data_IF_649415386003
#
_entry.id   IF_649415386003
#
_cell.length_a   1.000
_cell.length_b   1.000
_cell.length_c   1.000
_cell.angle_alpha   90.00
_cell.angle_beta   90.00
_cell.angle_gamma   90.00
#
_symmetry.space_group_name_H-M   'P 1'
#
loop_
_entity.id
_entity.type
_entity.pdbx_description
1 polymer ?
#
# COMPACT_ATOMS: atom_id res chain seq x y z
N UNK A 1 1.37 1.89 19.25
CA UNK A 1 1.23 0.38 18.98
C UNK A 1 2.07 -0.45 18.18
N UNK A 2 3.02 -1.08 18.66
CA UNK A 2 3.82 -2.56 18.40
C UNK A 2 3.08 -3.45 17.55
N UNK A 3 4.38 -4.22 16.65
CA UNK A 3 3.99 -4.74 15.79
C UNK A 3 3.20 -6.13 16.31
N UNK A 4 3.63 -6.72 17.39
CA UNK A 4 3.12 -8.03 18.70
C UNK A 4 2.02 -8.07 18.33
N UNK A 5 0.66 -7.18 18.75
CA UNK A 5 -0.43 -7.72 18.70
C UNK A 5 -1.07 -8.05 17.39
N UNK A 6 -0.57 -7.32 16.53
CA UNK A 6 -0.89 -7.90 14.49
C UNK A 6 -0.38 -9.43 14.63
N UNK A 7 0.73 -9.63 14.85
CA UNK A 7 1.03 -10.82 15.00
C UNK A 7 0.57 -12.07 16.20
N UNK A 8 0.33 -11.98 17.18
CA UNK A 8 -0.81 -12.51 17.92
C UNK A 8 -1.94 -12.79 17.66
N UNK A 9 -2.80 -11.40 17.05
CA UNK A 9 -3.84 -11.52 16.07
C UNK A 9 -3.79 -12.46 14.93
N UNK A 10 -2.89 -12.57 13.90
CA UNK A 10 -3.30 -13.29 12.88
C UNK A 10 -2.87 -15.05 13.63
N UNK A 11 -1.67 -15.18 14.62
CA UNK A 11 -1.40 -16.36 15.25
C UNK A 11 -2.56 -17.51 15.69
N UNK A 12 -3.53 -15.91 16.20
CA UNK A 12 -4.91 -16.58 16.50
C UNK A 12 -5.92 -17.21 15.23
N UNK A 13 -5.95 -16.54 14.79
CA UNK A 13 -6.49 -17.42 12.94
C UNK A 13 -6.55 -18.15 12.91
N UNK A 14 -7.81 -18.77 12.15
CA UNK A 14 -7.75 -20.35 11.51
C UNK A 14 -7.00 -20.24 10.42
N UNK A 15 -6.36 -19.54 9.45
CA UNK A 15 -6.03 -18.93 8.43
C UNK A 15 -4.63 -19.26 8.47
N UNK A 16 -3.85 -18.93 9.59
CA UNK A 16 -2.83 -18.75 9.66
C UNK A 16 -2.33 -20.26 10.60
N UNK A 17 -3.17 -20.83 11.23
CA UNK A 17 -2.96 -22.40 11.77
C UNK A 17 -2.90 -23.22 10.99
N UNK A 18 -3.58 -22.92 9.61
CA UNK A 18 -4.08 -24.30 8.77
C UNK A 18 -2.41 -23.90 7.38
N UNK A 19 -1.81 -22.81 7.57
CA UNK A 19 -0.61 -22.31 6.58
C UNK A 19 -0.04 -22.75 7.36
N UNK A 20 0.34 -22.88 8.69
CA UNK A 20 1.75 -23.40 10.07
C UNK A 20 1.81 -25.01 9.52
N UNK A 21 0.65 -25.47 9.62
CA UNK A 21 0.37 -27.40 9.22
C UNK A 21 1.17 -27.33 8.18
N UNK A 22 0.99 -26.65 6.78
CA UNK A 22 1.15 -26.60 5.43
C UNK A 22 3.02 -26.46 5.01
N UNK A 23 3.05 -25.29 6.08
CA UNK A 23 4.46 -24.70 5.55
C UNK A 23 5.20 -24.21 7.20
N UNK A 24 5.84 -25.40 7.83
CA UNK A 24 6.32 -25.42 9.16
C UNK A 24 7.77 -24.84 8.89
N UNK A 25 8.21 -24.98 7.35
CA UNK A 25 9.67 -24.71 7.73
C UNK A 25 9.59 -22.22 7.80
N UNK A 26 8.26 -22.37 7.50
CA UNK A 26 7.72 -20.72 6.89
C UNK A 26 8.16 -20.19 8.58
N UNK A 27 9.14 -19.00 7.98
CA UNK A 27 9.29 -17.88 8.90
C UNK A 27 8.70 -16.28 8.90
N UNK A 28 8.65 -15.51 9.58
CA UNK A 28 8.30 -14.43 9.44
C UNK A 28 9.63 -13.12 9.37
N UNK A 29 8.94 -12.50 7.76
CA UNK A 29 10.26 -11.69 7.26
C UNK A 29 10.07 -10.41 7.30
N UNK A 30 8.94 -9.89 6.96
CA UNK A 30 8.02 -8.56 7.35
C UNK A 30 6.93 -8.02 7.97
N UNK A 31 6.62 -7.20 8.36
CA UNK A 31 5.53 -6.27 8.32
C UNK A 31 5.15 -5.15 7.19
N UNK A 32 3.97 -4.68 6.60
CA UNK A 32 3.52 -4.15 6.09
C UNK A 32 2.52 -3.03 6.50
N UNK A 33 2.82 -2.15 7.18
CA UNK A 33 1.84 -1.19 7.59
C UNK A 33 1.71 0.31 6.50
N UNK A 34 0.24 0.39 6.39
CA UNK A 34 -0.29 1.91 5.83
C UNK A 34 -0.68 2.04 6.87
N UNK A 35 -0.39 3.31 7.59
CA UNK A 35 -1.55 4.38 8.08
C UNK A 35 -1.80 5.43 7.15
N UNK A 36 -3.03 5.78 6.70
CA UNK A 36 -3.93 6.87 6.46
C UNK A 36 -4.40 7.60 7.15
N UNK A 37 -3.45 8.89 7.91
CA UNK A 37 -3.72 9.61 8.64
C UNK A 37 -4.93 10.83 8.19
N UNK A 38 -5.59 10.33 7.15
CA UNK A 38 -6.41 11.74 6.86
C UNK A 38 -7.94 10.68 6.59
N UNK A 39 -8.11 9.36 6.15
CA UNK A 39 -9.00 8.74 6.53
C UNK A 39 -9.11 7.67 7.65
N UNK A 40 -8.03 7.41 7.94
CA UNK A 40 -8.23 6.88 9.56
C UNK A 40 -8.39 5.11 8.86
N UNK A 41 -8.15 4.75 7.49
CA UNK A 41 -8.52 3.48 7.17
C UNK A 41 -6.61 2.99 7.35
N UNK A 42 -6.19 2.30 8.20
CA UNK A 42 -4.83 1.32 8.06
C UNK A 42 -5.13 0.13 7.48
N UNK A 43 -4.21 0.18 6.98
CA UNK A 43 -3.95 -1.31 6.35
C UNK A 43 -2.68 -2.07 6.71
N UNK A 44 -2.92 -3.19 7.14
CA UNK A 44 -1.94 -4.55 7.68
C UNK A 44 -1.27 -5.53 7.64
N UNK A 45 -0.21 -5.86 6.84
CA UNK A 45 -0.02 -7.13 6.16
C UNK A 45 1.56 -7.67 6.87
N UNK A 46 1.66 -8.97 7.12
CA UNK A 46 2.22 -9.80 7.78
C UNK A 46 3.05 -10.42 6.84
N UNK A 47 4.15 -10.59 6.41
CA UNK A 47 4.53 -11.96 5.23
C UNK A 47 5.73 -12.87 6.12
N UNK A 48 5.66 -14.25 5.58
CA UNK A 48 6.27 -15.02 6.16
C UNK A 48 7.15 -15.75 5.18
N UNK A 49 7.78 -15.63 4.91
CA UNK A 49 9.01 -16.65 3.80
C UNK A 49 8.96 -18.40 4.10
N UNK A 50 8.32 -19.10 2.93
CA UNK A 50 8.67 -20.37 3.09
C UNK A 50 10.07 -20.55 1.74
N UNK A 51 10.86 -21.45 2.56
CA UNK A 51 11.86 -21.48 1.89
C UNK A 51 11.86 -22.94 0.85
N UNK A 52 11.20 -23.52 1.16
CA UNK A 52 10.99 -24.93 0.50
C UNK A 52 10.25 -24.80 -1.07
N UNK A 53 9.28 -23.40 -0.98
CA UNK A 53 8.87 -23.26 -2.03
C UNK A 53 9.83 -22.03 -2.70
N UNK A 54 10.74 -20.78 -1.92
CA UNK A 54 11.39 -19.60 -2.51
C UNK A 54 10.52 -18.70 -3.11
N UNK A 55 9.27 -18.46 -2.16
CA UNK A 55 7.89 -18.20 -1.79
C UNK A 55 7.60 -17.29 -0.51
N UNK A 56 6.79 -15.71 -0.98
CA UNK A 56 6.45 -15.20 0.32
C UNK A 56 4.70 -15.48 0.90
N UNK A 57 4.81 -15.90 1.69
CA UNK A 57 2.68 -15.81 1.89
C UNK A 57 2.57 -14.25 2.80
N UNK A 58 1.88 -13.27 2.42
CA UNK A 58 1.49 -12.00 2.65
C UNK A 58 -0.39 -12.27 3.05
N UNK A 59 -0.19 -12.08 4.77
CA UNK A 59 -1.30 -12.23 4.95
C UNK A 59 -2.00 -10.83 5.31
N UNK A 60 -3.01 -10.58 5.12
CA UNK A 60 -3.55 -9.08 4.90
C UNK A 60 -4.88 -9.08 5.81
N UNK A 61 -4.54 -8.19 6.84
CA UNK A 61 -5.47 -8.40 7.80
C UNK A 61 -6.43 -7.02 7.65
N UNK A 62 -7.86 -7.50 7.49
CA UNK A 62 -9.04 -6.41 7.20
C UNK A 62 -9.21 -5.72 8.53
N UNK A 63 -9.56 -4.95 8.41
CA UNK A 63 -10.86 -3.88 9.71
C UNK A 63 -11.73 -5.29 10.17
N UNK A 64 -12.44 -5.98 9.16
CA UNK A 64 -13.69 -6.69 9.95
C UNK A 64 -13.09 -7.54 10.52
N UNK A 65 -11.54 -8.33 10.15
CA UNK A 65 -11.16 -8.97 11.49
C UNK A 65 -11.15 -10.41 10.31
N UNK A 66 -11.30 -10.42 8.95
CA UNK A 66 -11.34 -11.38 8.42
C UNK A 66 -9.76 -11.02 7.99
N UNK A 67 -8.97 -12.27 7.34
CA UNK A 67 -7.73 -12.62 7.11
C UNK A 67 -7.78 -13.27 5.70
N UNK A 68 -6.95 -12.85 4.86
CA UNK A 68 -6.94 -12.84 3.63
C UNK A 68 -4.95 -13.13 3.26
N UNK A 69 -5.18 -15.06 2.81
CA UNK A 69 -3.46 -15.13 2.60
C UNK A 69 -3.17 -15.04 0.91
N UNK A 70 -1.96 -14.63 0.33
CA UNK A 70 -1.52 -14.46 -1.22
C UNK A 70 -0.02 -14.94 -0.56
N UNK A 71 -0.05 -16.19 -1.49
CA UNK A 71 1.14 -16.58 -1.95
C UNK A 71 1.63 -16.35 -3.40
N UNK A 72 2.82 -15.14 -3.05
CA UNK A 72 3.68 -14.14 -3.92
C UNK A 72 4.66 -14.85 -4.28
N UNK A 73 5.71 -14.87 -5.05
CA UNK A 73 6.82 -15.12 -5.98
C UNK A 73 8.05 -14.01 -5.30
N UNK A 74 8.64 -14.72 -5.26
CA UNK A 74 9.72 -13.33 -4.57
C UNK A 74 11.18 -12.81 -5.94
N UNK A 75 10.89 -11.71 -6.02
CA UNK A 75 10.91 -10.62 -7.18
C UNK A 75 12.83 -10.76 -6.91
N UNK A 76 13.32 -10.97 -5.78
CA UNK A 76 14.82 -11.13 -5.80
C UNK A 76 15.52 -12.72 -5.33
N UNK A 77 16.40 -12.46 -5.88
CA UNK A 77 17.59 -14.29 -5.00
C UNK A 77 17.79 -14.16 -4.43
N UNK A 78 17.88 -12.76 -3.13
CA UNK A 78 18.68 -12.85 -2.06
C UNK A 78 17.31 -13.53 -1.08
N UNK A 79 17.73 -14.59 -0.21
CA UNK A 79 17.17 -15.14 0.91
C UNK A 79 16.87 -13.77 1.79
N UNK A 80 15.30 -13.51 2.19
CA UNK A 80 15.29 -12.71 3.61
C UNK A 80 15.57 -13.55 4.71
N UNK A 81 15.93 -12.26 5.72
CA UNK A 81 16.28 -12.40 7.08
C UNK A 81 14.84 -13.01 7.70
N UNK A 82 15.10 -13.24 9.18
CA UNK A 82 14.02 -13.43 9.75
C UNK A 82 13.65 -12.37 10.38
N UNK A 83 12.83 -12.47 11.26
CA UNK A 83 12.17 -10.51 11.65
C UNK A 83 11.77 -11.09 13.03
N UNK A 84 12.67 -10.63 13.99
CA UNK A 84 12.12 -10.69 15.49
C UNK A 84 10.90 -9.82 15.63
N UNK A 85 9.96 -10.52 16.12
CA UNK A 85 8.57 -10.02 16.71
C UNK A 85 8.47 -8.71 17.46
N UNK A 86 9.83 -8.45 18.28
CA UNK A 86 9.53 -7.39 19.51
C UNK A 86 10.21 -5.94 18.62
N UNK A 87 9.49 -4.96 18.70
CA UNK A 87 10.00 -3.97 17.98
C UNK A 87 10.08 -3.00 19.47
N UNK A 88 10.70 -1.99 19.49
CA UNK A 88 11.10 -0.68 20.00
C UNK A 88 10.19 0.66 19.75
N UNK A 89 10.16 0.31 18.53
CA UNK A 89 9.67 1.78 17.75
C UNK A 89 7.72 1.15 17.55
N UNK A 90 6.97 1.90 18.09
CA UNK A 90 5.22 1.89 18.14
C UNK A 90 5.09 2.47 16.38
N UNK A 91 4.18 2.18 15.83
CA UNK A 91 3.59 2.66 14.39
C UNK A 91 3.40 3.54 14.48
N UNK A 92 2.79 4.49 15.97
CA UNK A 92 2.26 5.87 15.55
C UNK A 92 3.53 7.01 16.11
N UNK A 93 4.14 6.36 16.78
CA UNK A 93 5.55 7.17 17.25
C UNK A 93 6.40 7.40 15.98
N UNK A 94 6.07 6.68 14.77
CA UNK A 94 6.89 6.62 13.55
C UNK A 94 6.74 8.14 13.00
N UNK A 95 5.05 8.76 13.19
CA UNK A 95 5.00 9.97 12.81
C UNK A 95 5.97 11.12 13.02
N UNK A 96 5.79 11.13 14.99
CA UNK A 96 6.54 12.13 15.65
C UNK A 96 7.57 11.79 15.62
N UNK A 97 8.65 11.12 15.07
CA UNK A 97 10.07 10.53 15.24
C UNK A 97 10.37 11.52 13.56
N UNK A 98 9.51 11.09 12.71
CA UNK A 98 9.56 11.67 11.15
C UNK A 98 9.17 13.06 11.34
N UNK A 99 8.35 13.46 12.23
CA UNK A 99 7.84 15.19 12.05
C UNK A 99 9.27 16.12 12.56
N UNK A 100 9.81 15.27 13.94
CA UNK A 100 10.55 15.93 14.41
C UNK A 100 11.87 16.02 13.06
N UNK A 101 12.35 15.34 12.33
CA UNK A 101 13.47 14.92 11.83
C UNK A 101 13.26 16.05 10.88
N UNK A 102 12.12 16.42 10.53
CA UNK A 102 11.56 16.68 9.42
C UNK A 102 11.67 18.19 9.62
N UNK A 103 11.44 18.76 10.43
CA UNK A 103 11.28 19.94 11.41
C UNK A 103 12.72 20.72 11.22
N UNK A 104 13.79 19.56 11.55
CA UNK A 104 15.07 19.44 11.94
C UNK A 104 16.03 19.63 10.52
N UNK A 105 15.10 19.44 9.33
CA UNK A 105 15.87 20.04 8.02
C UNK A 105 14.60 20.97 7.05
N UNK A 106 14.01 21.87 8.04
CA UNK A 106 13.26 22.78 7.60
C UNK A 106 11.99 22.91 6.36
N UNK A 107 11.89 21.49 6.50
CA UNK A 107 10.97 20.92 5.85
C UNK A 107 9.32 21.20 6.86
N UNK A 108 8.22 22.04 5.80
CA UNK A 108 7.14 22.33 6.08
C UNK A 108 6.18 21.60 5.65
N UNK A 109 5.97 20.49 4.92
CA UNK A 109 4.60 19.98 4.60
C UNK A 109 4.34 19.19 5.72
N UNK A 110 2.88 18.54 5.48
CA UNK A 110 2.00 17.59 6.22
C UNK A 110 2.17 16.29 6.13
N UNK A 111 2.27 15.03 6.85
CA UNK A 111 2.23 14.00 6.29
C UNK A 111 0.67 13.56 6.42
N UNK A 112 0.39 12.83 5.24
CA UNK A 112 -1.06 12.72 4.81
C UNK A 112 -0.96 11.30 5.07
N UNK A 113 0.35 10.11 4.62
CA UNK A 113 -0.20 8.61 4.86
C UNK A 113 1.57 8.79 5.01
N UNK A 114 1.38 7.66 5.61
CA UNK A 114 2.84 6.28 6.11
C UNK A 114 2.56 5.03 5.52
N UNK A 115 3.71 4.92 4.97
CA UNK A 115 3.67 3.47 4.01
C UNK A 115 4.98 2.88 5.01
N UNK A 116 5.06 1.97 5.95
CA UNK A 116 6.33 1.52 6.76
C UNK A 116 6.15 0.06 6.58
N UNK A 117 6.93 -0.40 6.43
CA UNK A 117 8.06 -1.72 6.24
C UNK A 117 8.54 -1.95 7.37
N UNK A 118 8.80 -3.00 8.12
CA UNK A 118 9.82 -3.49 9.39
C UNK A 118 10.36 -4.79 8.49
N UNK A 119 11.74 -4.64 8.43
CA UNK A 119 11.95 -6.03 8.22
C UNK A 119 13.81 -6.06 8.58
N UNK A 120 14.51 -7.26 9.02
CA UNK A 120 15.69 -7.42 8.89
C UNK A 120 16.52 -7.39 8.09
N UNK A 121 17.70 -6.31 8.02
CA UNK A 121 18.96 -6.27 6.90
C UNK A 121 20.15 -5.93 7.68
N UNK A 122 21.02 -6.97 7.47
CA UNK A 122 22.08 -7.60 8.04
C UNK A 122 22.31 -7.18 9.18
N UNK A 123 21.67 -7.89 9.75
CA UNK A 123 20.97 -8.18 11.16
C UNK A 123 20.52 -7.39 12.24
N UNK A 124 20.28 -6.08 11.68
CA UNK A 124 19.80 -4.88 12.07
C UNK A 124 18.09 -4.87 11.79
N UNK A 125 17.18 -4.82 12.72
CA UNK A 125 15.43 -4.42 12.32
C UNK A 125 15.86 -2.95 11.89
N UNK A 126 15.08 -2.60 11.08
CA UNK A 126 15.32 -1.29 9.69
C UNK A 126 13.46 -1.15 9.57
N UNK A 127 13.17 -0.27 9.62
CA UNK A 127 11.76 0.49 9.60
C UNK A 127 11.62 1.51 8.17
N UNK A 128 11.53 0.87 6.94
CA UNK A 128 11.28 2.06 5.95
C UNK A 128 10.09 2.59 5.54
N UNK A 129 10.31 3.43 5.56
CA UNK A 129 9.44 4.33 5.53
C UNK A 129 9.13 5.41 4.33
N UNK A 130 7.98 5.41 3.32
CA UNK A 130 7.57 6.08 2.38
C UNK A 130 6.50 6.68 3.00
N UNK A 131 6.50 8.39 3.09
CA UNK A 131 5.37 9.15 3.49
C UNK A 131 4.75 10.05 2.25
N UNK A 132 3.39 10.03 1.73
CA UNK A 132 3.03 10.74 1.41
C UNK A 132 2.59 12.08 1.91
N UNK A 133 3.37 13.60 1.39
CA UNK A 133 3.66 14.59 1.52
C UNK A 133 1.87 15.73 1.20
N UNK A 134 1.75 16.51 1.83
CA UNK A 134 0.69 17.28 1.26
C UNK A 134 1.09 18.17 0.01
N UNK A 135 2.21 18.26 -0.59
CA UNK A 135 2.77 19.04 -1.26
C UNK A 135 2.87 18.28 -3.01
N UNK A 136 2.45 16.55 -2.90
CA UNK A 136 2.71 15.73 -3.91
C UNK A 136 4.19 15.38 -3.84
N UNK A 137 5.09 15.31 -2.87
CA UNK A 137 6.20 14.68 -2.34
C UNK A 137 5.91 13.73 -1.44
N UNK A 138 7.39 12.20 -1.80
CA UNK A 138 7.33 11.11 -1.12
C UNK A 138 8.70 11.57 -0.37
N UNK A 139 8.30 11.47 1.02
CA UNK A 139 9.55 11.58 1.75
C UNK A 139 9.76 9.95 2.50
N UNK A 140 10.88 9.77 1.88
CA UNK A 140 11.45 8.55 1.90
C UNK A 140 12.57 8.31 3.53
N UNK A 141 12.13 7.05 4.09
CA UNK A 141 13.13 7.41 5.43
C UNK A 141 13.58 5.92 6.14
N UNK A 142 14.55 6.01 6.55
CA UNK A 142 15.06 4.91 6.79
C UNK A 142 14.98 4.74 8.34
N UNK A 143 14.58 4.42 9.49
CA UNK A 143 14.68 4.05 10.95
C UNK A 143 15.27 3.04 11.47
N UNK A 144 16.31 3.21 12.23
CA UNK A 144 16.80 1.72 13.33
C UNK A 144 16.30 1.52 13.97
N UNK A 145 15.42 0.14 14.98
CA UNK A 145 14.33 -0.02 15.43
C UNK A 145 14.79 0.07 16.96
N UNK A 146 16.45 -0.31 16.99
CA UNK A 146 16.98 0.14 18.40
C UNK A 146 17.04 1.82 18.89
N UNK A 147 17.87 1.76 18.04
CA UNK A 147 18.27 3.48 18.14
C UNK A 147 17.61 4.61 18.25
N UNK A 148 15.61 4.22 17.50
CA UNK A 148 15.26 5.21 17.03
C UNK A 148 15.61 5.97 16.23
N UNK A 149 16.78 6.40 15.75
CA UNK A 149 17.19 7.09 14.74
C UNK A 149 17.36 6.92 13.61
N UNK A 150 16.78 8.12 12.88
CA UNK A 150 16.61 8.26 11.27
C UNK A 150 18.30 7.88 10.32
N UNK A 151 18.10 7.17 9.90
CA UNK A 151 19.62 6.84 9.07
C UNK A 151 19.67 7.30 7.85
N UNK A 152 18.55 7.96 7.21
CA UNK A 152 18.16 7.85 5.85
C UNK A 152 17.12 8.62 5.60
N UNK A 153 17.24 9.99 5.45
CA UNK A 153 15.96 10.47 4.48
C UNK A 153 16.18 11.54 3.61
N UNK A 154 14.94 11.06 2.39
CA UNK A 154 15.53 11.43 1.22
C UNK A 154 13.63 12.25 0.25
N UNK A 155 13.81 13.74 -0.40
CA UNK A 155 12.51 14.16 -0.41
C UNK A 155 12.95 13.68 -1.97
N UNK A 156 11.81 13.31 -2.53
CA UNK A 156 11.60 13.14 -3.59
C UNK A 156 10.14 13.32 -4.49
N UNK A 157 10.09 14.08 -5.69
CA UNK A 157 8.70 14.69 -6.32
C UNK A 157 7.86 13.23 -6.99
N UNK A 158 6.67 13.25 -7.03
CA UNK A 158 5.89 11.87 -7.43
C UNK A 158 6.24 12.08 -8.81
N UNK A 159 6.79 13.21 -9.16
CA UNK A 159 6.86 13.35 -11.20
C UNK A 159 8.07 12.45 -11.42
N UNK A 160 9.14 12.54 -10.37
CA UNK A 160 10.13 11.76 -10.71
C UNK A 160 10.15 10.34 -10.66
N UNK A 161 8.75 9.69 -10.18
CA UNK A 161 8.44 8.58 -10.24
C UNK A 161 7.92 8.07 -11.55
N UNK A 162 6.88 9.13 -11.82
CA UNK A 162 6.32 8.81 -12.93
C UNK A 162 7.12 8.93 -14.29
N UNK A 163 7.90 9.88 -14.25
CA UNK A 163 9.16 9.59 -15.64
C UNK A 163 9.67 8.17 -15.19
N UNK A 164 10.31 8.02 -14.33
CA UNK A 164 10.84 6.49 -14.08
C UNK A 164 10.27 5.45 -14.12
N UNK A 165 9.07 5.26 -14.63
CA UNK A 165 8.61 4.37 -14.57
C UNK A 165 8.52 4.05 -16.14
N UNK A 166 8.74 3.20 -17.05
CA UNK A 166 8.92 3.03 -18.25
C UNK A 166 7.55 3.10 -18.35
N UNK A 167 7.19 3.87 -19.32
CA UNK A 167 5.55 3.52 -19.95
C UNK A 167 6.36 2.33 -21.13
N UNK A 168 5.79 1.08 -20.58
CA UNK A 168 5.57 -0.18 -21.22
C UNK A 168 4.54 0.59 -21.65
N UNK A 169 4.79 0.55 -22.93
CA UNK A 169 3.83 0.68 -24.12
C UNK A 169 2.69 -0.13 -24.27
N UNK A 170 1.77 -0.41 -23.57
CA UNK A 170 0.32 -0.90 -24.27
C UNK A 170 0.16 0.29 -24.77
N UNK A 171 0.88 -0.20 -26.28
CA UNK A 171 0.59 0.69 -27.45
C UNK A 171 -0.27 -0.79 -27.96
N UNK A 172 -1.28 -1.08 -27.10
CA UNK A 172 -2.21 -1.67 -27.92
C UNK A 172 -2.91 -0.80 -28.67
N UNK A 173 -2.19 -0.35 -29.80
CA UNK A 173 -3.32 0.35 -30.69
C UNK A 173 -5.00 -0.47 -30.63
N UNK A 174 -5.81 0.65 -29.74
CA UNK A 174 -7.04 -0.28 -29.77
C UNK A 174 -6.97 -0.43 -31.03
N UNK A 175 -7.89 -1.90 -31.58
CA UNK A 175 -7.77 -2.07 -33.19
C UNK A 175 -9.27 -1.25 -33.14
N UNK A 176 -9.06 -0.73 -34.66
CA UNK A 176 -10.15 0.38 -35.05
C UNK A 176 -11.65 -0.51 -35.08
N UNK A 177 -11.94 -1.63 -34.90
CA UNK A 177 -13.18 -2.47 -34.04
C UNK A 177 -13.76 -1.69 -33.48
N UNK A 178 -12.97 -1.87 -32.09
CA UNK A 178 -13.10 -1.02 -30.89
C UNK A 178 -13.14 -0.15 -30.75
N UNK A 179 -12.51 0.92 -31.48
CA UNK A 179 -13.24 2.78 -31.31
C UNK A 179 -14.30 2.34 -31.77
N UNK A 180 -14.58 1.87 -33.17
CA UNK A 180 -16.14 2.06 -34.10
C UNK A 180 -17.55 1.48 -33.11
N UNK A 181 -17.47 0.49 -32.56
CA UNK A 181 -17.80 0.02 -31.29
C UNK A 181 -18.38 0.80 -30.14
N UNK A 182 -17.38 1.72 -29.44
CA UNK A 182 -17.77 2.77 -28.56
C UNK A 182 -18.09 3.55 -29.36
N UNK A 183 -17.66 4.43 -30.25
CA UNK A 183 -18.22 5.62 -31.17
C UNK A 183 -19.71 4.86 -31.21
N UNK A 184 -20.38 4.13 -31.63
CA UNK A 184 -21.51 3.78 -31.66
C UNK A 184 -22.21 3.55 -30.64
N UNK A 185 -21.75 2.81 -29.46
CA UNK A 185 -22.35 2.79 -28.11
C UNK A 185 -22.65 4.49 -27.66
N UNK A 186 -21.91 5.23 -28.06
CA UNK A 186 -21.89 7.50 -28.06
C UNK A 186 -22.77 7.44 -28.58
N UNK A 187 -23.11 7.45 -29.62
CA UNK A 187 -24.53 7.59 -30.11
C UNK A 187 -25.76 7.24 -29.97
N UNK A 188 -25.57 5.99 -29.63
CA UNK A 188 -26.96 5.11 -28.95
C UNK A 188 -27.31 6.04 -27.60
N UNK A 189 -26.11 6.14 -27.32
CA UNK A 189 -26.27 7.21 -25.85
C UNK A 189 -26.78 8.51 -25.94
N UNK A 190 -26.29 9.42 -27.02
CA UNK A 190 -26.87 10.83 -27.40
C UNK A 190 -28.29 11.12 -28.21
N UNK A 191 -28.77 9.50 -28.75
CA UNK A 191 -29.70 9.59 -28.82
C UNK A 191 -31.11 9.27 -28.09
N UNK A 192 -30.55 8.35 -26.95
CA UNK A 192 -31.17 8.01 -25.48
C UNK A 192 -31.40 9.10 -24.81
N UNK A 193 -30.61 9.91 -24.48
CA UNK A 193 -30.50 11.50 -23.75
C UNK A 193 -31.09 12.30 -24.75
N UNK A 194 -31.51 12.70 -26.04
CA UNK A 194 -31.93 13.70 -26.59
C UNK A 194 -33.45 13.41 -27.07
N UNK A 195 -34.00 12.08 -26.76
CA UNK A 195 -35.30 11.40 -26.73
C UNK A 195 -35.90 11.59 -25.11
N UNK A 196 -35.06 11.50 -24.13
CA UNK A 196 -35.70 11.68 -22.59
C UNK A 196 -35.31 13.10 -22.31
N UNK A 197 -34.91 14.01 -22.77
CA UNK A 197 -34.91 15.74 -23.37
C UNK A 197 -35.82 16.19 -23.70
N UNK A 198 -36.25 15.66 -25.25
CA UNK A 198 -38.04 16.08 -25.63
C UNK A 198 -38.82 15.55 -24.67
N UNK A 199 -38.97 14.28 -24.19
CA UNK A 199 -40.15 13.81 -23.42
C UNK A 199 -39.70 14.42 -22.12
N UNK A 200 -39.41 14.93 -21.67
CA UNK A 200 -38.68 15.95 -20.42
C UNK A 200 -39.44 17.49 -20.47
N UNK A 201 -39.04 18.14 -21.75
CA UNK A 201 -39.74 19.41 -22.11
C UNK A 201 -40.99 19.15 -22.39
N UNK A 202 -41.61 18.42 -22.88
CA UNK A 202 -43.45 18.12 -23.43
C UNK A 202 -43.88 17.78 -22.08
N UNK A 203 -43.29 17.58 -20.89
CA UNK A 203 -43.99 17.19 -19.34
C UNK A 203 -43.84 18.57 -18.85
N UNK A 204 -43.34 19.48 -19.24
CA UNK A 204 -43.47 20.68 -17.87
C UNK A 204 -44.44 21.46 -18.82
N UNK A 205 -45.42 21.57 -17.57
CA UNK A 205 -46.63 22.45 -17.92
C UNK A 205 -46.47 24.11 -18.02
N UNK A 206 -46.76 24.59 -18.71
CA UNK A 206 -46.56 25.99 -19.04
C UNK A 206 -47.09 26.43 -17.47
N UNK A 207 -46.05 27.02 -16.83
CA UNK A 207 -46.52 27.66 -15.04
C UNK A 207 -46.98 29.16 -15.85
N UNK A 208 -48.23 29.39 -16.00
CA UNK A 208 -49.11 30.67 -16.12
C UNK A 208 -49.03 31.01 -14.26
#
# INVERSE_FOLDING_TARGET
>A
MKIQPYIEKLNSSQAYKDFEQKHSDAFLIAGFFVLDLESGQNISQIDYYIPSQNKVAAFNMMSDGQTDVKILEMLTKKTPEKLEIATNIDLEALKGILEDEMKNRNMSEEIKKIIAIVQTVEGKKVWNVNCVLSGMEILKAHIEDSSKTVLRMEKASVLDYIKKIPMQQQAQKPKKEDIDKQLQQLDKMKEALQKEKIKLDKKQPKKK
#
